data_IF_146968161571
#
_entry.id   IF_146968161571
#
_cell.length_a   1.000
_cell.length_b   1.000
_cell.length_c   1.000
_cell.angle_alpha   90.00
_cell.angle_beta   90.00
_cell.angle_gamma   90.00
#
_symmetry.space_group_name_H-M   'P 1'
#
loop_
_entity.id
_entity.type
_entity.pdbx_description
1 polymer ?
#
# COMPACT_ATOMS: atom_id res chain seq x y z
N UNK A 1 -0.09 3.10 -11.43
CA UNK A 1 -1.20 2.31 -10.52
C UNK A 1 -1.45 3.21 -9.45
N UNK A 2 -2.36 3.59 -9.16
CA UNK A 2 -2.57 4.26 -8.20
C UNK A 2 -3.34 3.61 -7.18
N UNK A 3 -2.63 3.41 -6.30
CA UNK A 3 -3.69 3.15 -4.69
C UNK A 3 -3.65 4.13 -3.97
N UNK A 4 -4.84 4.32 -2.74
CA UNK A 4 -5.27 5.32 -2.11
C UNK A 4 -5.45 4.55 -0.61
N UNK A 5 -4.82 5.27 0.04
CA UNK A 5 -4.82 4.45 1.24
C UNK A 5 -5.42 5.44 2.24
N UNK A 6 -6.29 4.71 3.53
CA UNK A 6 -7.18 5.58 4.30
C UNK A 6 -5.36 5.11 5.64
N UNK A 7 -6.46 6.19 6.80
CA UNK A 7 -6.13 6.20 8.43
C UNK A 7 -5.06 5.07 8.54
N UNK A 8 -5.85 4.56 8.86
CA UNK A 8 -5.36 2.48 8.92
C UNK A 8 -4.76 1.66 7.87
N UNK A 9 -4.92 1.93 7.09
CA UNK A 9 -4.13 1.52 6.08
C UNK A 9 -2.81 1.77 6.06
N UNK A 10 -1.92 2.94 6.03
CA UNK A 10 -1.15 4.12 6.16
C UNK A 10 -0.33 2.99 7.27
N UNK A 11 -0.97 3.07 8.56
CA UNK A 11 0.07 2.60 9.33
C UNK A 11 -0.02 1.14 9.52
N UNK A 12 -0.86 0.39 8.90
CA UNK A 12 -0.25 -0.53 8.25
C UNK A 12 1.11 -1.29 7.45
N UNK A 13 0.76 0.04 6.20
CA UNK A 13 1.93 0.29 4.86
C UNK A 13 3.60 0.22 5.86
N UNK A 14 3.28 1.21 6.96
CA UNK A 14 4.45 1.85 7.31
C UNK A 14 4.72 1.08 7.85
N UNK A 15 4.13 -0.28 8.55
CA UNK A 15 4.72 -1.71 9.42
C UNK A 15 5.45 -2.49 8.40
N UNK A 16 5.27 -2.62 7.08
CA UNK A 16 5.52 -3.29 6.12
C UNK A 16 6.74 -2.49 5.20
N UNK A 17 7.03 -1.25 5.53
CA UNK A 17 7.47 -0.34 4.67
C UNK A 17 8.98 -0.87 4.56
N UNK A 18 9.54 -1.43 5.63
CA UNK A 18 10.56 -1.63 5.95
C UNK A 18 11.48 -3.44 5.10
N UNK A 19 9.71 -3.73 3.99
CA UNK A 19 9.73 -4.90 3.43
C UNK A 19 9.72 -4.56 2.27
N UNK A 20 9.71 -3.05 1.83
CA UNK A 20 9.15 -2.51 0.26
C UNK A 20 10.38 -2.13 -0.23
N UNK A 21 9.97 -2.06 -1.47
CA UNK A 21 11.33 -1.51 -2.41
C UNK A 21 11.64 -0.13 -2.00
N UNK A 22 12.86 0.31 -1.97
CA UNK A 22 13.47 1.66 -2.18
C UNK A 22 12.05 2.39 -3.06
N UNK A 23 12.08 2.14 -4.15
CA UNK A 23 11.44 2.74 -5.25
C UNK A 23 9.75 2.83 -5.00
N UNK A 24 9.52 2.00 -4.59
CA UNK A 24 7.90 2.09 -3.59
C UNK A 24 7.83 2.71 -2.45
N UNK A 25 9.05 2.58 -1.71
CA UNK A 25 8.81 3.55 -0.37
C UNK A 25 9.00 5.17 -0.79
N UNK A 26 9.83 5.79 -1.97
CA UNK A 26 10.31 6.79 -2.45
C UNK A 26 8.85 7.24 -3.14
N UNK A 27 7.90 6.73 -3.61
CA UNK A 27 6.67 6.77 -4.35
C UNK A 27 5.88 7.24 -2.71
N UNK A 28 5.36 6.59 -2.03
CA UNK A 28 4.95 6.41 -1.16
C UNK A 28 5.06 7.84 -0.40
N UNK A 29 6.29 8.25 0.46
CA UNK A 29 6.82 9.04 0.89
C UNK A 29 6.34 10.50 -0.13
N UNK A 30 6.55 10.52 -1.66
CA UNK A 30 6.54 11.72 -2.03
C UNK A 30 4.65 11.76 -2.58
N UNK A 31 3.99 10.57 -2.38
CA UNK A 31 2.32 10.96 -2.15
C UNK A 31 1.64 12.26 -1.52
N UNK A 32 0.71 12.34 -1.90
CA UNK A 32 -0.22 13.68 -1.92
C UNK A 32 -0.88 12.72 -0.56
N UNK A 33 -1.16 13.68 0.83
CA UNK A 33 -2.21 13.21 1.62
C UNK A 33 -3.38 13.87 1.39
N UNK A 34 -4.56 13.65 0.88
CA UNK A 34 -5.86 14.26 0.70
C UNK A 34 -6.63 14.07 2.04
N UNK A 35 -7.32 14.46 2.02
CA UNK A 35 -8.85 14.25 3.15
C UNK A 35 -9.43 12.67 3.08
N UNK A 36 -9.78 12.23 2.14
CA UNK A 36 -9.96 10.89 2.07
C UNK A 36 -9.04 9.78 2.48
N UNK A 37 -7.66 10.35 1.96
CA UNK A 37 -6.62 9.49 2.07
C UNK A 37 -5.29 9.90 1.51
N UNK A 38 -4.47 8.94 1.84
CA UNK A 38 -3.09 9.53 0.69
C UNK A 38 -2.85 8.76 -0.65
N UNK A 39 -2.95 9.16 -1.51
CA UNK A 39 -3.22 8.73 -2.55
C UNK A 39 -1.41 8.43 -3.61
N UNK A 40 -0.62 7.07 -3.67
CA UNK A 40 0.32 6.48 -3.76
C UNK A 40 0.06 6.24 -5.28
N UNK A 41 1.37 6.87 -6.13
CA UNK A 41 0.63 6.18 -7.89
C UNK A 41 2.37 5.63 -7.60
N UNK A 42 2.15 4.16 -7.95
CA UNK A 42 3.40 3.29 -8.08
C UNK A 42 3.66 2.80 -9.69
N UNK A 43 4.90 3.15 -10.19
CA UNK A 43 5.05 3.05 -11.50
C UNK A 43 5.70 1.24 -11.84
N UNK A 44 4.99 0.41 -11.93
CA UNK A 44 5.41 -1.13 -12.04
C UNK A 44 6.43 -1.27 -12.98
N UNK A 45 7.12 -0.97 -13.07
CA UNK A 45 8.36 -1.44 -13.90
C UNK A 45 9.09 -2.51 -14.04
N UNK A 46 9.49 -3.09 -12.54
CA UNK A 46 9.87 -4.22 -12.43
C UNK A 46 9.30 -5.22 -11.53
N UNK A 47 9.59 -6.40 -11.58
CA UNK A 47 8.77 -7.73 -11.02
C UNK A 47 8.42 -7.27 -9.31
N UNK A 48 9.55 -6.96 -8.60
CA UNK A 48 9.86 -6.22 -7.44
C UNK A 48 8.79 -5.23 -7.20
N UNK A 49 8.02 -4.36 -8.02
CA UNK A 49 7.28 -3.25 -7.77
C UNK A 49 5.54 -4.30 -7.98
N UNK A 50 5.87 -5.63 -8.75
CA UNK A 50 4.92 -6.09 -8.48
C UNK A 50 4.07 -6.49 -7.44
N UNK A 51 5.53 -7.29 -6.38
CA UNK A 51 5.69 -7.93 -5.24
C UNK A 51 4.90 -6.84 -4.22
N UNK A 52 5.43 -5.50 -4.74
CA UNK A 52 5.49 -4.74 -3.48
C UNK A 52 3.75 -4.44 -3.72
N UNK A 53 3.27 -4.23 -4.64
CA UNK A 53 2.10 -3.47 -4.98
C UNK A 53 1.02 -5.12 -4.51
N UNK A 54 1.34 -6.93 -4.02
CA UNK A 54 0.71 -7.30 -4.26
C UNK A 54 0.35 -7.42 -2.57
N UNK A 55 1.56 -7.18 -1.83
CA UNK A 55 1.77 -6.38 -0.53
C UNK A 55 0.88 -5.45 -0.01
N UNK A 56 1.01 -4.39 -0.78
CA UNK A 56 0.24 -3.06 -0.18
C UNK A 56 -1.61 -3.55 -0.59
N UNK A 57 -2.02 -4.38 -1.80
CA UNK A 57 -3.33 -4.59 -1.62
C UNK A 57 -3.23 -5.37 -0.87
N UNK A 58 -2.51 -6.40 0.23
CA UNK A 58 -2.95 -7.31 0.80
C UNK A 58 -3.11 -6.37 2.24
N UNK A 59 -2.49 -5.33 2.36
CA UNK A 59 -2.61 -4.58 3.44
C UNK A 59 -4.25 -4.19 3.62
N UNK A 60 -4.76 -3.12 2.31
CA UNK A 60 -6.36 -2.88 2.09
C UNK A 60 -6.99 -3.81 2.21
N UNK A 61 -6.85 -4.76 1.82
CA UNK A 61 -7.68 -6.13 2.23
C UNK A 61 -7.99 -6.29 3.63
N UNK A 62 -9.54 -6.10 3.89
CA UNK A 62 -10.02 -6.40 5.49
C UNK A 62 -9.78 -7.99 5.76
N UNK A 63 -9.44 -8.38 6.91
CA UNK A 63 -9.49 -9.92 7.00
C UNK A 63 -10.56 -10.49 6.45
N UNK A 64 -11.23 -11.26 5.68
CA UNK A 64 -12.28 -11.52 5.90
C UNK A 64 -12.44 -12.45 6.86
N UNK A 65 -13.70 -11.95 7.68
CA UNK A 65 -14.24 -12.68 8.90
C UNK A 65 -14.96 -13.71 8.13
N UNK A 66 -14.55 -15.17 8.02
CA UNK A 66 -14.77 -16.73 8.18
C UNK A 66 -15.40 -16.48 9.43
N UNK A 67 -16.68 -15.86 9.24
CA UNK A 67 -17.66 -16.13 10.53
C UNK A 67 -19.29 -16.66 8.88
N UNK A 68 -19.24 -17.72 9.23
CA UNK A 68 -20.06 -18.76 8.21
C UNK A 68 -20.14 -19.51 9.77
N UNK A 69 -21.26 -19.43 10.86
CA UNK A 69 -21.03 -20.38 11.54
C UNK A 69 -22.15 -19.70 12.09
#
# INVERSE_FOLDING_TARGET
>A
MLIVFGAEERAKVEAIRDRLSEQTQKEYDNATTYHDGKWVHLTVDNDTVVNDVKRLLAVKRRPKNSNEA
#
